data_IF_360876458720
#
_entry.id   IF_360876458720
#
_cell.length_a   1.000
_cell.length_b   1.000
_cell.length_c   1.000
_cell.angle_alpha   90.00
_cell.angle_beta   90.00
_cell.angle_gamma   90.00
#
_symmetry.space_group_name_H-M   'P 1'
#
loop_
_entity.id
_entity.type
_entity.pdbx_description
1 polymer ?
#
# COMPACT_ATOMS: atom_id res chain seq x y z
N UNK A 1 5.75 -2.55 14.55
CA UNK A 1 4.65 -2.17 13.57
C UNK A 1 4.94 -2.41 11.76
N UNK A 2 6.10 -1.92 11.15
CA UNK A 2 6.38 -2.05 9.44
C UNK A 2 6.96 -3.32 9.66
N UNK A 3 7.80 -3.99 10.69
CA UNK A 3 8.64 -4.80 10.60
C UNK A 3 7.20 -5.95 10.70
N UNK A 4 6.71 -6.03 11.93
CA UNK A 4 5.31 -7.27 11.69
C UNK A 4 4.64 -7.24 10.66
N UNK A 5 4.09 -5.95 9.68
CA UNK A 5 3.32 -5.81 8.37
C UNK A 5 4.20 -6.31 7.22
N UNK A 6 5.56 -6.00 6.88
CA UNK A 6 6.30 -6.95 6.22
C UNK A 6 6.50 -8.36 6.31
N UNK A 7 6.38 -8.80 7.66
CA UNK A 7 6.59 -10.14 8.19
C UNK A 7 5.09 -10.67 7.77
N UNK A 8 3.71 -10.31 7.91
CA UNK A 8 2.32 -11.05 7.42
C UNK A 8 2.65 -11.08 6.54
N UNK A 9 2.74 -10.14 5.20
CA UNK A 9 2.47 -9.91 3.73
C UNK A 9 3.01 -10.96 3.40
N UNK A 10 4.84 -11.46 3.64
CA UNK A 10 5.63 -12.28 3.33
C UNK A 10 4.76 -13.77 3.35
N UNK A 11 4.50 -14.09 5.00
CA UNK A 11 3.61 -15.41 4.89
C UNK A 11 2.54 -15.27 4.41
N UNK A 12 1.79 -14.42 3.99
CA UNK A 12 0.51 -14.45 3.79
C UNK A 12 0.62 -15.31 1.84
N UNK A 13 1.97 -14.53 1.45
CA UNK A 13 2.59 -15.07 -0.31
C UNK A 13 2.74 -16.34 -0.14
N UNK A 14 3.72 -16.76 0.72
CA UNK A 14 4.43 -17.69 1.05
C UNK A 14 3.08 -18.78 1.14
N UNK A 15 2.42 -18.91 2.25
CA UNK A 15 1.46 -19.83 1.87
C UNK A 15 0.53 -20.05 0.90
N UNK A 16 0.38 -18.44 -0.15
CA UNK A 16 -0.31 -18.91 -1.36
C UNK A 16 0.75 -19.47 -2.74
N UNK A 17 2.14 -19.70 -2.16
CA UNK A 17 3.25 -20.29 -3.14
C UNK A 17 3.37 -19.10 -4.33
N UNK A 18 3.40 -17.90 -3.77
CA UNK A 18 3.28 -16.65 -4.71
C UNK A 18 4.84 -16.36 -5.10
N UNK A 19 5.15 -15.93 -6.10
CA UNK A 19 6.41 -16.57 -6.82
C UNK A 19 7.51 -15.18 -5.96
N UNK A 20 8.42 -15.50 -5.53
CA UNK A 20 9.73 -14.68 -4.92
C UNK A 20 10.00 -13.17 -4.99
N UNK A 21 10.18 -12.83 -6.35
CA UNK A 21 10.30 -11.75 -7.22
C UNK A 21 8.60 -10.94 -6.70
N UNK A 22 7.50 -11.21 -6.61
CA UNK A 22 6.28 -10.80 -6.88
C UNK A 22 6.37 -10.50 -5.41
N UNK A 23 6.31 -11.37 -4.51
CA UNK A 23 6.36 -10.93 -3.19
C UNK A 23 7.19 -9.97 -2.60
N UNK A 24 8.37 -9.40 -3.03
CA UNK A 24 9.47 -8.95 -2.50
C UNK A 24 8.37 -7.04 -3.08
N UNK A 25 8.20 -7.31 -4.16
CA UNK A 25 7.55 -5.94 -4.82
C UNK A 25 6.01 -6.04 -4.08
N UNK A 26 5.54 -6.56 -3.89
CA UNK A 26 4.25 -6.65 -2.64
C UNK A 26 4.75 -5.98 -1.43
N UNK A 27 5.88 -6.64 -0.69
CA UNK A 27 6.26 -6.33 0.64
C UNK A 27 6.89 -4.62 0.45
N UNK A 28 7.43 -4.35 -0.47
CA UNK A 28 8.28 -2.94 -0.64
C UNK A 28 6.93 -1.59 -1.26
N UNK A 29 5.96 -2.11 -1.73
CA UNK A 29 4.90 -1.52 -1.84
C UNK A 29 3.90 -0.97 -1.11
N UNK A 30 3.81 -2.27 -0.52
CA UNK A 30 2.89 -1.86 1.41
C UNK A 30 3.78 -1.40 2.17
N UNK A 31 5.42 -1.37 2.38
CA UNK A 31 5.85 -0.76 3.12
C UNK A 31 6.17 0.61 2.66
N UNK A 32 6.29 1.07 1.43
CA UNK A 32 5.86 2.98 1.20
C UNK A 32 4.46 3.41 1.80
N UNK A 33 3.71 2.54 1.23
CA UNK A 33 2.60 2.96 1.62
C UNK A 33 2.15 2.94 3.10
N UNK A 34 2.51 1.86 3.65
CA UNK A 34 2.57 2.14 5.67
C UNK A 34 3.06 3.37 5.71
N UNK A 35 4.44 3.82 5.59
CA UNK A 35 5.10 4.86 5.83
C UNK A 35 4.84 6.24 5.19
N UNK A 36 3.56 6.18 4.31
CA UNK A 36 3.16 7.43 4.01
C UNK A 36 2.35 7.69 4.64
N UNK A 37 1.25 7.06 5.52
CA UNK A 37 0.13 7.08 6.51
C UNK A 37 0.74 7.47 7.58
N UNK A 38 1.84 6.97 8.13
CA UNK A 38 2.80 7.06 9.34
C UNK A 38 3.19 8.88 9.15
N UNK A 39 3.95 9.11 8.42
CA UNK A 39 4.84 10.38 8.22
C UNK A 39 3.85 11.63 7.54
N UNK A 40 2.64 11.24 6.42
CA UNK A 40 2.02 12.19 6.42
C UNK A 40 0.63 11.98 6.50
N UNK A 41 0.29 11.22 6.80
CA UNK A 41 -1.34 10.51 7.07
C UNK A 41 -1.03 11.15 8.71
N UNK A 42 -0.38 10.61 9.75
CA UNK A 42 -0.43 11.00 10.83
C UNK A 42 0.63 11.48 11.52
N UNK A 43 1.78 12.30 10.86
CA UNK A 43 2.80 12.96 11.04
C UNK A 43 3.68 12.32 12.40
N UNK A 44 4.27 11.00 12.36
CA UNK A 44 4.64 10.44 13.17
C UNK A 44 4.36 10.04 14.51
N UNK A 45 2.38 10.76 14.51
CA UNK A 45 1.96 10.02 16.09
C UNK A 45 1.58 9.02 16.38
N UNK A 46 2.25 8.20 17.42
CA UNK A 46 2.24 6.47 17.67
C UNK A 46 1.01 6.33 18.30
N UNK A 47 -0.03 7.39 18.57
CA UNK A 47 -1.08 7.22 19.01
C UNK A 47 -2.06 6.61 18.07
N UNK A 48 -1.52 6.69 16.79
CA UNK A 48 -2.62 6.75 15.66
C UNK A 48 -2.37 5.03 15.15
N UNK A 49 -3.57 4.55 14.50
CA UNK A 49 -3.35 3.19 13.68
C UNK A 49 -4.13 2.97 12.55
N UNK A 50 -3.12 2.02 11.89
CA UNK A 50 -4.01 2.05 10.75
C UNK A 50 -4.53 0.57 10.59
N UNK A 51 -4.96 0.18 9.34
CA UNK A 51 -5.17 -1.75 9.46
C UNK A 51 -4.52 -1.97 7.94
N UNK A 52 -4.25 -3.12 7.66
CA UNK A 52 -3.59 -3.78 6.31
C UNK A 52 -4.60 -4.91 6.34
N UNK A 53 -5.57 -5.20 5.55
CA UNK A 53 -6.38 -5.76 4.84
C UNK A 53 -5.64 -6.71 3.97
N UNK A 54 -5.33 -8.56 3.37
CA UNK A 54 -4.89 -8.53 2.57
C UNK A 54 -5.91 -9.69 2.10
N UNK A 55 -6.02 -10.10 0.96
CA UNK A 55 -7.23 -10.49 0.11
C UNK A 55 -6.82 -11.14 -1.18
N UNK A 56 -6.92 -12.51 -1.55
CA UNK A 56 -6.98 -12.91 -3.09
C UNK A 56 -8.62 -13.16 -3.36
N UNK A 57 -7.96 -12.24 -4.91
CA UNK A 57 -9.24 -11.87 -6.11
C UNK A 57 -8.61 -13.06 -6.88
N UNK A 58 -9.30 -14.05 -7.55
CA UNK A 58 -9.35 -14.94 -8.28
C UNK A 58 -11.15 -14.77 -8.93
N UNK A 59 -10.54 -14.56 -10.64
CA UNK A 59 -11.17 -15.44 -11.67
C UNK A 59 -10.74 -16.42 -12.34
N UNK A 60 -11.76 -17.04 -13.57
CA UNK A 60 -11.42 -17.63 -13.98
C UNK A 60 -10.44 -17.51 -15.06
N UNK A 61 -9.55 -16.87 -15.07
CA UNK A 61 -8.39 -16.11 -15.95
C UNK A 61 -7.07 -15.68 -14.94
N UNK A 62 -7.34 -15.08 -13.91
CA UNK A 62 -5.82 -14.75 -13.21
C UNK A 62 -6.58 -14.84 -11.56
N UNK A 63 -5.21 -14.51 -11.12
CA UNK A 63 -5.65 -14.67 -9.19
C UNK A 63 -4.46 -13.05 -9.37
N UNK A 64 -5.37 -12.69 -8.64
CA UNK A 64 -5.02 -11.52 -7.98
C UNK A 64 -4.86 -11.12 -6.21
N UNK A 65 -3.72 -10.59 -5.92
CA UNK A 65 -3.16 -10.06 -4.80
C UNK A 65 -3.81 -8.59 -4.20
N UNK A 66 -4.72 -8.65 -3.68
CA UNK A 66 -5.46 -7.12 -2.80
C UNK A 66 -5.19 -6.76 -1.62
N UNK A 67 -4.45 -5.35 -1.55
CA UNK A 67 -3.74 -5.00 -0.50
C UNK A 67 -4.85 -3.81 -0.02
N UNK A 68 -5.34 -3.63 0.87
CA UNK A 68 -5.83 -2.85 1.23
C UNK A 68 -5.44 -1.59 2.51
N UNK A 69 -5.27 -0.07 2.57
CA UNK A 69 -4.79 0.22 3.88
C UNK A 69 -5.41 1.20 4.25
N UNK A 70 -6.30 0.96 5.69
CA UNK A 70 -7.29 2.11 6.13
C UNK A 70 -6.82 2.92 7.16
N UNK A 71 -7.06 4.25 7.35
CA UNK A 71 -6.51 4.89 7.68
C UNK A 71 -7.71 6.00 8.22
N UNK A 72 -7.13 6.23 9.22
CA UNK A 72 -8.48 7.77 9.77
C UNK A 72 -7.47 9.07 9.69
N UNK A 73 -6.88 9.13 9.07
CA UNK A 73 -6.21 10.34 8.45
C UNK A 73 -7.00 11.49 7.73
N UNK A 74 -7.01 12.58 7.43
CA UNK A 74 -7.11 13.39 6.85
C UNK A 74 -7.62 13.36 5.43
N UNK A 75 -9.00 13.12 4.75
CA UNK A 75 -8.75 12.28 3.46
C UNK A 75 -8.20 13.14 2.61
N UNK A 76 -7.22 12.44 1.78
CA UNK A 76 -6.54 13.01 0.51
C UNK A 76 -7.49 13.46 -0.75
N UNK A 77 -6.95 14.43 -0.99
CA UNK A 77 -7.39 14.47 -2.54
C UNK A 77 -6.66 13.67 -3.62
N UNK A 78 -7.19 12.64 -4.09
CA UNK A 78 -6.00 11.72 -5.34
C UNK A 78 -5.45 12.72 -6.19
N UNK A 79 -6.18 14.01 -6.70
CA UNK A 79 -5.69 14.62 -7.46
C UNK A 79 -4.48 15.44 -7.36
N UNK A 80 -4.42 16.00 -6.14
CA UNK A 80 -3.62 16.63 -5.62
C UNK A 80 -2.38 15.86 -5.11
N UNK A 81 -2.47 14.64 -4.86
CA UNK A 81 -1.07 13.42 -4.99
C UNK A 81 -0.66 13.78 -5.92
N UNK A 82 0.43 14.83 -6.34
CA UNK A 82 1.56 14.89 -7.15
C UNK A 82 2.65 13.72 -6.81
N UNK A 83 2.69 12.67 -8.18
CA UNK A 83 3.91 12.05 -7.92
C UNK A 83 5.20 13.35 -8.46
N UNK A 84 5.95 13.58 -7.50
CA UNK A 84 7.01 14.65 -7.57
C UNK A 84 7.60 14.08 -8.66
N UNK A 85 8.00 15.34 -9.42
CA UNK A 85 9.62 14.67 -10.96
C UNK A 85 10.48 14.13 -10.21
N UNK A 86 10.56 13.26 -11.03
CA UNK A 86 11.80 12.33 -10.75
C UNK A 86 13.00 12.71 -10.07
N UNK A 87 13.60 14.40 -10.30
CA UNK A 87 14.70 14.88 -10.24
C UNK A 87 14.94 15.42 -8.94
N UNK A 88 14.61 15.69 -7.84
CA UNK A 88 14.51 15.38 -6.44
C UNK A 88 14.31 14.66 -5.51
N UNK A 89 15.48 13.46 -5.87
CA UNK A 89 15.02 11.99 -5.15
C UNK A 89 16.23 12.55 -3.73
N UNK A 90 15.40 12.94 -2.63
CA UNK A 90 16.18 12.71 -1.10
C UNK A 90 15.85 11.29 -0.51
N UNK A 91 16.60 10.93 0.35
CA UNK A 91 16.16 9.11 1.12
C UNK A 91 15.33 9.25 1.48
N UNK A 92 14.22 8.63 0.91
CA UNK A 92 12.88 8.41 2.07
C UNK A 92 11.71 9.30 0.64
N UNK A 93 12.49 9.41 -0.53
CA UNK A 93 11.28 10.30 -1.49
C UNK A 93 10.45 9.48 -2.60
N UNK A 94 10.99 8.48 -3.07
CA UNK A 94 10.95 7.62 -3.84
C UNK A 94 8.74 7.20 -4.11
N UNK A 95 8.41 6.97 -2.69
CA UNK A 95 7.18 7.66 -2.51
C UNK A 95 6.03 7.17 -3.73
N UNK A 96 4.57 7.87 -3.72
CA UNK A 96 3.76 7.33 -4.44
C UNK A 96 4.28 6.16 -6.10
N UNK A 97 5.31 6.79 -6.71
CA UNK A 97 5.93 6.25 -7.65
C UNK A 97 6.95 5.24 -7.62
N UNK A 98 7.02 4.55 -6.77
CA UNK A 98 7.38 3.42 -6.79
C UNK A 98 6.12 2.31 -6.19
N UNK A 99 5.29 2.86 -5.72
CA UNK A 99 4.27 1.78 -5.54
C UNK A 99 3.46 1.37 -6.75
N UNK A 100 3.45 2.67 -8.09
CA UNK A 100 2.88 2.40 -9.11
C UNK A 100 3.53 1.87 -9.68
N UNK A 101 5.01 1.35 -9.73
CA UNK A 101 5.88 0.79 -11.05
C UNK A 101 6.31 -0.83 -10.13
N UNK A 102 5.76 -1.20 -8.87
CA UNK A 102 5.55 -2.52 -8.32
C UNK A 102 4.74 -2.82 -7.97
N UNK A 103 3.34 -2.13 -8.22
CA UNK A 103 1.85 -2.94 -8.09
C UNK A 103 1.09 -2.60 -9.61
N UNK A 104 0.21 -3.27 -9.92
CA UNK A 104 -0.69 -3.03 -11.32
C UNK A 104 -1.86 -2.18 -11.22
N UNK A 105 -2.29 -2.03 -10.20
CA UNK A 105 -2.86 -0.82 -9.56
C UNK A 105 -2.62 -0.05 -8.27
N UNK A 106 -3.09 1.20 -7.62
CA UNK A 106 -2.47 1.94 -6.52
C UNK A 106 -4.05 2.97 -6.50
N UNK A 107 -4.85 2.54 -5.74
CA UNK A 107 -6.38 3.34 -6.52
C UNK A 107 -7.18 3.92 -4.73
N UNK A 108 -7.16 5.27 -4.46
CA UNK A 108 -7.89 5.94 -3.64
C UNK A 108 -9.41 5.12 -3.61
N UNK A 109 -9.91 4.50 -2.69
CA UNK A 109 -11.46 3.85 -2.79
C UNK A 109 -12.16 5.24 -1.69
N UNK A 110 -13.15 5.61 -2.49
CA UNK A 110 -14.01 6.63 -1.26
C UNK A 110 -14.97 5.80 -0.87
N UNK A 111 -15.32 5.95 0.40
CA UNK A 111 -15.79 4.98 1.37
C UNK A 111 -16.06 6.10 2.11
N UNK A 112 -17.85 6.73 2.03
CA UNK A 112 -18.81 7.62 2.73
C UNK A 112 -18.41 6.91 3.95
N UNK A 113 -18.44 6.22 4.44
CA UNK A 113 -18.31 5.56 6.01
C UNK A 113 -17.53 5.52 6.83
N UNK A 114 -16.30 5.94 6.36
CA UNK A 114 -15.27 5.85 6.44
C UNK A 114 -14.67 7.53 6.19
N UNK A 115 -14.03 7.94 7.41
CA UNK A 115 -13.63 9.23 8.28
C UNK A 115 -11.89 9.40 7.68
N UNK A 116 -11.60 8.28 6.76
CA UNK A 116 -10.55 8.49 6.41
C UNK A 116 -10.02 8.03 4.94
N UNK A 117 -8.77 7.74 4.54
CA UNK A 117 -8.65 6.80 3.48
C UNK A 117 -8.40 5.71 3.44
N UNK A 118 -8.59 4.73 2.26
CA UNK A 118 -8.91 3.80 1.65
C UNK A 118 -8.07 3.81 0.92
N UNK A 119 -6.30 2.90 0.65
CA UNK A 119 -5.91 2.57 -0.27
C UNK A 119 -5.65 1.01 -1.10
N UNK A 120 -6.10 0.89 -2.07
CA UNK A 120 -6.11 -0.17 -2.40
C UNK A 120 -4.90 -0.29 -3.37
N UNK A 121 -4.21 -1.17 -3.26
CA UNK A 121 -3.26 -1.92 -4.25
C UNK A 121 -3.37 -3.20 -4.77
N UNK A 122 -3.68 -3.03 -6.40
CA UNK A 122 -3.41 -4.52 -6.92
C UNK A 122 -2.43 -5.22 -7.54
N UNK A 123 -2.31 -6.56 -7.41
CA UNK A 123 -0.92 -7.53 -7.99
C UNK A 123 -1.60 -8.09 -8.69
N UNK A 124 -1.21 -8.96 -10.00
CA UNK A 124 -1.73 -10.26 -10.95
C UNK A 124 -0.35 -11.04 -10.26
N UNK A 125 -1.04 -12.33 -10.05
CA UNK A 125 -0.07 -13.76 -9.53
C UNK A 125 0.78 -14.52 -10.76
#
# INVERSE_FOLDING_TARGET
MLKDVRKQVRQTCEEQQINKSITENIILAVNEASMNIIQHGYHNNPNNKFTVLIALAENNIHKELVVQLIDQAKKIDPEKIKSRDLEDIKPGGIGVHMIHKLMDSANYIDNEKNNGNILELRKTL
#
